data_IF_049770258814
#
_entry.id   IF_049770258814
#
_cell.length_a   1.000
_cell.length_b   1.000
_cell.length_c   1.000
_cell.angle_alpha   90.00
_cell.angle_beta   90.00
_cell.angle_gamma   90.00
#
_symmetry.space_group_name_H-M   'P 1'
#
loop_
_entity.id
_entity.type
_entity.pdbx_description
1 polymer ?
#
# COMPACT_ATOMS: atom_id res chain seq x y z
N UNK A 1 -5.79 -7.83 -52.79
CA UNK A 1 -4.91 -7.48 -52.23
C UNK A 1 -4.66 -5.97 -51.62
N UNK A 2 -5.73 -5.57 -51.99
CA UNK A 2 -5.54 -3.75 -51.83
C UNK A 2 -6.48 -3.76 -50.57
N UNK A 3 -7.19 -4.75 -49.58
CA UNK A 3 -8.03 -3.78 -48.75
C UNK A 3 -7.91 -4.81 -47.47
N UNK A 4 -6.70 -5.25 -47.28
CA UNK A 4 -6.01 -5.96 -45.91
C UNK A 4 -5.45 -5.03 -44.87
N UNK A 5 -5.44 -5.05 -44.15
CA UNK A 5 -4.58 -3.97 -43.04
C UNK A 5 -3.47 -4.87 -43.03
N UNK A 6 -2.21 -3.97 -43.28
CA UNK A 6 -0.59 -4.70 -42.72
C UNK A 6 -0.61 -4.45 -41.84
N UNK A 7 1.01 -5.62 -40.81
CA UNK A 7 1.18 -5.44 -39.47
C UNK A 7 2.20 -4.88 -39.71
N UNK A 8 2.78 -3.65 -38.81
CA UNK A 8 4.04 -2.99 -38.66
C UNK A 8 4.83 -3.48 -38.27
N UNK A 9 5.94 -3.47 -38.72
CA UNK A 9 7.41 -4.09 -38.36
C UNK A 9 8.70 -2.75 -37.48
N UNK A 10 9.48 -2.92 -37.19
CA UNK A 10 10.70 -2.36 -36.85
C UNK A 10 11.56 -3.08 -37.48
N UNK A 11 12.90 -2.34 -38.14
CA UNK A 11 14.15 -3.03 -38.33
C UNK A 11 14.59 -2.55 -37.78
N UNK A 12 15.55 -3.01 -37.03
CA UNK A 12 16.80 -2.52 -36.17
C UNK A 12 18.02 -3.04 -36.59
N UNK A 13 19.02 -2.16 -37.49
CA UNK A 13 20.10 -2.71 -38.16
C UNK A 13 20.97 -2.13 -37.09
N UNK A 14 22.16 -2.83 -36.88
CA UNK A 14 23.66 -2.66 -36.54
C UNK A 14 24.44 -3.58 -37.05
N UNK A 15 26.07 -2.58 -37.80
CA UNK A 15 26.94 -3.82 -38.19
C UNK A 15 26.40 -4.41 -39.58
N UNK A 16 25.70 -3.87 -40.08
CA UNK A 16 24.66 -4.60 -41.50
C UNK A 16 24.50 -5.71 -41.20
N UNK A 17 24.03 -6.33 -39.86
CA UNK A 17 23.29 -7.09 -39.24
C UNK A 17 21.37 -6.75 -39.30
N UNK A 18 20.26 -7.24 -39.76
CA UNK A 18 19.01 -6.47 -39.44
C UNK A 18 18.57 -7.55 -38.69
N UNK A 19 17.48 -7.23 -37.92
CA UNK A 19 16.69 -8.09 -37.34
C UNK A 19 14.96 -7.07 -37.01
N UNK A 20 14.27 -8.39 -37.70
CA UNK A 20 12.75 -7.86 -36.79
C UNK A 20 12.62 -7.42 -36.16
N UNK A 21 11.16 -6.88 -35.67
CA UNK A 21 10.47 -7.15 -34.27
C UNK A 21 8.96 -6.52 -34.72
N UNK A 22 8.33 -7.83 -35.23
CA UNK A 22 6.94 -7.57 -35.39
C UNK A 22 5.95 -7.18 -34.11
N UNK A 23 4.93 -6.31 -34.72
CA UNK A 23 4.42 -5.62 -33.55
C UNK A 23 2.79 -6.20 -33.46
N UNK A 24 2.24 -6.40 -32.94
CA UNK A 24 0.53 -6.05 -32.98
C UNK A 24 -0.29 -4.80 -34.08
N UNK A 25 0.66 -4.19 -34.08
CA UNK A 25 -0.27 -2.96 -34.98
C UNK A 25 -0.52 -3.32 -36.16
N UNK A 26 -2.07 -2.97 -36.53
CA UNK A 26 -2.29 -2.87 -37.93
C UNK A 26 -2.59 -1.86 -39.08
N UNK A 27 -2.78 -1.71 -39.87
CA UNK A 27 -2.83 -0.19 -40.42
C UNK A 27 -3.33 -0.71 -42.23
N UNK A 28 -4.45 -0.12 -42.82
CA UNK A 28 -4.05 -0.32 -44.28
C UNK A 28 -3.22 0.67 -44.72
N UNK A 29 -3.08 0.00 -46.04
CA UNK A 29 -1.95 1.00 -47.23
C UNK A 29 -2.54 2.26 -47.30
N UNK A 30 -3.71 2.56 -47.07
CA UNK A 30 -3.93 4.00 -47.22
C UNK A 30 -3.85 4.49 -45.75
N UNK A 31 -3.77 4.14 -44.90
CA UNK A 31 -3.50 4.97 -43.64
C UNK A 31 -1.66 5.05 -43.42
N UNK A 32 -0.95 4.39 -44.42
CA UNK A 32 0.51 4.84 -44.04
C UNK A 32 0.99 5.65 -45.12
N UNK A 33 1.61 6.23 -44.64
CA UNK A 33 2.93 7.47 -44.98
C UNK A 33 3.82 6.93 -45.60
N UNK A 34 4.50 6.38 -47.13
CA UNK A 34 5.93 5.51 -47.09
C UNK A 34 7.01 6.51 -47.02
N UNK A 35 6.81 8.20 -47.28
CA UNK A 35 7.79 9.29 -47.09
C UNK A 35 7.96 9.31 -45.53
N UNK A 36 7.35 9.37 -44.94
CA UNK A 36 7.62 9.60 -43.18
C UNK A 36 7.68 8.18 -42.12
N UNK A 37 7.20 7.24 -42.81
CA UNK A 37 7.09 6.01 -42.30
C UNK A 37 6.41 6.40 -40.96
N UNK A 38 5.12 6.76 -40.98
CA UNK A 38 4.35 6.84 -39.64
C UNK A 38 2.71 6.58 -40.13
N UNK A 39 2.02 6.35 -39.64
CA UNK A 39 0.36 5.82 -39.92
C UNK A 39 -0.11 7.70 -39.63
N UNK A 40 -1.31 7.97 -40.95
CA UNK A 40 -1.95 8.64 -41.39
C UNK A 40 -3.39 8.27 -40.71
N UNK A 41 -3.75 9.19 -40.04
CA UNK A 41 -5.05 9.19 -39.30
C UNK A 41 -6.20 10.33 -40.27
N UNK A 42 -6.80 9.91 -41.42
CA UNK A 42 -7.86 10.36 -41.95
C UNK A 42 -9.15 10.61 -41.30
N UNK A 43 -9.79 11.58 -41.19
CA UNK A 43 -11.05 11.69 -40.31
C UNK A 43 -10.89 11.70 -39.04
N UNK A 44 -12.10 11.53 -38.37
CA UNK A 44 -12.60 12.28 -37.28
C UNK A 44 -13.40 11.09 -36.71
N UNK A 45 -13.64 9.86 -37.30
CA UNK A 45 -14.50 8.24 -36.82
C UNK A 45 -13.82 7.93 -35.79
N UNK A 46 -14.21 6.40 -35.77
CA UNK A 46 -13.79 5.83 -34.65
C UNK A 46 -12.00 4.67 -35.15
N UNK A 47 -12.38 4.77 -36.81
CA UNK A 47 -11.32 4.43 -37.64
C UNK A 47 -10.18 5.06 -36.83
N UNK A 48 -9.66 6.55 -37.52
CA UNK A 48 -9.22 7.65 -37.12
C UNK A 48 -8.47 7.43 -35.65
N UNK A 49 -9.45 7.12 -34.38
CA UNK A 49 -9.11 7.30 -33.23
C UNK A 49 -8.28 6.02 -32.91
N UNK A 50 -8.26 4.77 -33.76
CA UNK A 50 -7.41 3.66 -33.43
C UNK A 50 -5.86 4.40 -34.20
N UNK A 51 -5.99 4.56 -35.34
CA UNK A 51 -4.71 5.07 -35.93
C UNK A 51 -4.33 5.75 -35.38
N UNK A 52 -4.66 7.28 -34.49
CA UNK A 52 -4.07 7.73 -33.68
C UNK A 52 -3.12 7.07 -32.34
N UNK A 53 -3.94 5.72 -32.04
CA UNK A 53 -3.49 5.25 -30.54
C UNK A 53 -2.46 4.56 -31.39
N UNK A 54 -2.46 3.68 -32.34
CA UNK A 54 -1.22 2.88 -32.89
C UNK A 54 -0.07 4.46 -33.45
N UNK A 55 -0.39 5.15 -33.62
CA UNK A 55 0.93 6.41 -34.07
C UNK A 55 1.89 7.00 -32.23
N UNK A 56 0.29 7.18 -31.34
CA UNK A 56 1.22 7.07 -30.20
C UNK A 56 2.18 6.36 -29.59
N UNK A 57 1.46 4.72 -29.93
CA UNK A 57 2.58 3.90 -29.47
C UNK A 57 3.48 3.61 -30.17
N UNK A 58 3.42 3.46 -31.91
CA UNK A 58 4.97 3.66 -32.30
C UNK A 58 5.90 4.51 -32.21
N UNK A 59 5.71 5.90 -31.33
CA UNK A 59 6.62 6.58 -30.56
C UNK A 59 6.86 6.30 -29.78
N UNK A 60 6.09 5.77 -28.82
CA UNK A 60 6.82 5.49 -27.65
C UNK A 60 7.33 4.30 -27.70
N UNK A 61 7.46 3.13 -28.26
CA UNK A 61 7.92 2.12 -29.09
C UNK A 61 9.31 2.48 -29.52
N UNK A 62 9.78 3.79 -30.64
CA UNK A 62 10.60 4.05 -30.75
C UNK A 62 11.36 4.96 -30.15
N UNK A 63 10.66 5.42 -28.86
CA UNK A 63 11.43 6.17 -28.17
C UNK A 63 12.21 5.29 -27.05
N UNK A 64 11.48 3.64 -26.61
CA UNK A 64 11.92 2.94 -26.06
C UNK A 64 13.14 2.41 -26.86
N UNK A 65 12.90 1.89 -27.85
CA UNK A 65 14.40 1.62 -29.17
C UNK A 65 15.72 2.29 -29.11
N UNK A 66 15.65 3.39 -29.11
CA UNK A 66 16.31 4.48 -28.90
C UNK A 66 17.38 4.94 -27.60
N UNK A 67 16.47 4.80 -27.05
CA UNK A 67 17.12 4.64 -25.25
C UNK A 67 17.99 3.21 -25.29
N UNK A 68 17.48 2.08 -25.88
CA UNK A 68 17.92 1.37 -25.30
C UNK A 68 19.09 0.92 -26.52
N UNK A 69 19.14 1.17 -26.86
CA UNK A 69 20.37 1.82 -28.23
C UNK A 69 21.49 2.98 -27.73
N UNK A 70 20.94 3.60 -27.12
CA UNK A 70 21.88 4.92 -26.17
C UNK A 70 22.76 3.93 -25.16
N UNK A 71 22.24 3.24 -24.72
CA UNK A 71 22.48 2.61 -23.01
C UNK A 71 23.63 1.63 -23.57
N UNK A 72 23.57 1.06 -25.19
CA UNK A 72 24.56 0.22 -25.18
C UNK A 72 25.41 0.81 -26.00
N UNK A 73 25.12 1.80 -26.42
CA UNK A 73 26.68 2.71 -27.08
C UNK A 73 27.57 3.46 -25.72
N UNK A 74 26.46 4.30 -24.76
CA UNK A 74 27.23 4.49 -23.39
C UNK A 74 28.27 3.64 -22.75
N UNK A 75 27.55 2.16 -22.41
CA UNK A 75 28.57 1.32 -21.78
C UNK A 75 29.66 1.02 -22.65
N UNK A 76 29.99 1.16 -23.83
CA UNK A 76 30.97 0.84 -24.49
C UNK A 76 30.93 -0.73 -24.86
N UNK A 77 30.03 -1.09 -24.41
CA UNK A 77 29.68 -2.54 -24.77
C UNK A 77 29.71 -2.97 -26.35
N UNK A 78 30.49 -3.77 -26.82
CA UNK A 78 30.18 -4.65 -28.16
C UNK A 78 28.67 -5.38 -27.70
N UNK A 79 27.74 -4.67 -28.65
CA UNK A 79 26.46 -5.02 -28.88
C UNK A 79 25.83 -5.86 -30.33
N UNK A 80 25.21 -6.53 -30.04
CA UNK A 80 24.38 -7.13 -31.48
C UNK A 80 22.68 -6.49 -31.61
N UNK A 81 22.14 -6.49 -32.90
CA UNK A 81 20.88 -6.36 -33.39
C UNK A 81 19.88 -7.28 -32.50
N UNK A 82 20.70 -8.24 -32.52
CA UNK A 82 20.07 -9.36 -31.27
C UNK A 82 20.06 -8.94 -29.94
N UNK A 83 20.65 -8.33 -29.08
CA UNK A 83 20.85 -7.71 -28.12
C UNK A 83 19.62 -6.58 -28.01
N UNK A 84 19.55 -5.44 -29.14
CA UNK A 84 18.75 -5.20 -29.05
C UNK A 84 17.30 -5.44 -28.72
N UNK A 85 16.88 -6.09 -29.87
CA UNK A 85 15.60 -7.16 -29.96
C UNK A 85 15.12 -7.78 -28.81
N UNK A 86 16.47 -8.86 -27.89
CA UNK A 86 16.01 -9.15 -27.09
C UNK A 86 15.46 -8.20 -25.96
N UNK A 87 16.15 -7.28 -25.77
CA UNK A 87 16.24 -6.06 -24.58
C UNK A 87 14.94 -5.52 -24.69
N UNK A 88 14.54 -5.00 -26.16
CA UNK A 88 13.17 -4.50 -26.19
C UNK A 88 11.69 -5.71 -26.06
N UNK A 89 12.15 -6.87 -26.63
CA UNK A 89 10.84 -7.80 -26.39
C UNK A 89 10.98 -8.13 -24.64
N UNK A 90 12.12 -8.02 -23.82
CA UNK A 90 11.85 -7.86 -22.35
C UNK A 90 11.46 -7.25 -21.76
N UNK A 91 12.17 -5.64 -22.14
CA UNK A 91 11.38 -4.77 -21.64
C UNK A 91 10.04 -4.40 -21.50
N UNK A 92 9.70 -4.95 -22.79
CA UNK A 92 8.05 -4.96 -23.37
C UNK A 92 7.03 -5.76 -22.53
N UNK A 93 7.84 -6.90 -22.37
CA UNK A 93 6.46 -7.89 -21.09
C UNK A 93 6.35 -7.28 -19.91
N UNK A 94 7.86 -6.77 -19.28
CA UNK A 94 7.78 -6.55 -17.87
C UNK A 94 7.81 -5.65 -17.43
N UNK A 95 7.16 -4.41 -18.44
CA UNK A 95 7.31 -3.42 -18.18
C UNK A 95 5.93 -2.57 -17.62
N UNK A 96 4.64 -3.43 -17.53
CA UNK A 96 3.22 -3.51 -17.63
C UNK A 96 3.32 -2.85 -15.86
N UNK A 97 2.46 -2.39 -15.40
CA UNK A 97 2.25 -1.73 -13.94
C UNK A 97 1.63 -2.89 -13.10
N UNK A 98 0.56 -4.05 -13.69
CA UNK A 98 0.58 -4.90 -12.48
C UNK A 98 2.01 -5.82 -12.55
N UNK A 99 2.58 -6.10 -13.41
CA UNK A 99 3.56 -7.20 -12.99
C UNK A 99 4.30 -6.57 -12.58
N UNK A 100 4.98 -5.64 -12.89
CA UNK A 100 5.92 -4.74 -12.25
C UNK A 100 5.75 -4.56 -10.36
N UNK A 101 4.24 -4.42 -10.26
CA UNK A 101 3.79 -4.22 -8.97
C UNK A 101 3.85 -5.37 -8.18
N UNK A 102 3.62 -6.51 -8.99
CA UNK A 102 3.37 -8.28 -8.36
C UNK A 102 4.39 -8.31 -7.93
N UNK A 103 5.70 -7.82 -8.65
CA UNK A 103 7.43 -7.53 -8.31
C UNK A 103 7.41 -6.92 -7.12
N UNK A 104 7.39 -6.10 -7.00
CA UNK A 104 7.30 -5.15 -5.74
C UNK A 104 6.70 -5.89 -4.65
N UNK A 105 5.49 -5.89 -4.67
CA UNK A 105 4.91 -6.86 -3.42
C UNK A 105 6.05 -8.20 -3.31
N UNK A 106 6.04 -8.42 -4.23
CA UNK A 106 6.67 -10.32 -3.52
C UNK A 106 8.32 -9.97 -2.94
N UNK A 107 8.66 -8.97 -3.43
CA UNK A 107 10.10 -8.29 -2.75
C UNK A 107 9.73 -7.88 -1.21
N UNK A 108 8.56 -7.34 -1.50
CA UNK A 108 8.30 -6.72 0.48
C UNK A 108 8.19 -7.85 1.02
N UNK A 109 7.23 -8.69 0.76
CA UNK A 109 7.10 -10.36 1.68
C UNK A 109 8.18 -10.84 1.72
N UNK A 110 9.11 -10.76 0.94
CA UNK A 110 10.80 -11.38 1.19
C UNK A 110 11.57 -10.73 2.51
N UNK A 111 11.35 -9.65 2.55
CA UNK A 111 11.79 -8.39 3.33
C UNK A 111 11.28 -8.80 4.60
N UNK A 112 9.90 -9.58 5.05
CA UNK A 112 9.33 -9.46 6.10
C UNK A 112 8.50 -7.88 6.40
N UNK A 113 7.96 -7.14 5.02
CA UNK A 113 7.37 -5.87 5.47
C UNK A 113 6.06 -6.50 4.71
N UNK A 114 5.26 -7.59 5.60
CA UNK A 114 4.01 -7.99 5.16
C UNK A 114 3.00 -7.03 5.43
N UNK A 115 3.26 -6.41 6.26
CA UNK A 115 1.92 -5.01 6.12
C UNK A 115 1.73 -3.91 5.03
N UNK A 116 3.22 -3.06 4.80
CA UNK A 116 3.17 -2.75 3.40
C UNK A 116 2.73 -3.60 2.06
N UNK A 117 3.51 -4.63 1.54
CA UNK A 117 3.25 -5.67 0.88
C UNK A 117 1.42 -5.52 0.62
N UNK A 118 0.58 -5.96 2.31
CA UNK A 118 -0.78 -6.13 1.90
C UNK A 118 -1.46 -4.64 1.16
N UNK A 119 -0.46 -3.66 1.93
CA UNK A 119 -1.06 -2.23 1.58
C UNK A 119 -0.89 -1.85 0.19
N UNK A 120 0.08 -2.69 -0.32
CA UNK A 120 0.74 -2.35 -2.14
C UNK A 120 -0.55 -3.39 -2.88
N UNK A 121 -0.82 -4.87 -2.15
CA UNK A 121 -1.57 -5.46 -2.91
C UNK A 121 -3.34 -5.10 -2.91
N UNK A 122 -3.82 -4.16 -2.03
CA UNK A 122 -4.81 -3.50 -1.41
C UNK A 122 -4.85 -2.47 -3.09
N UNK A 123 -4.30 -1.64 -3.30
CA UNK A 123 -3.85 -0.45 -4.01
C UNK A 123 -4.01 -1.53 -5.67
N UNK A 124 -3.22 -2.31 -5.72
CA UNK A 124 -3.09 -3.11 -6.96
C UNK A 124 -4.56 -3.23 -7.56
N UNK A 125 -5.53 -4.42 -6.26
CA UNK A 125 -6.34 -5.01 -6.81
C UNK A 125 -7.58 -3.98 -6.97
N UNK A 126 -7.22 -2.97 -5.90
CA UNK A 126 -8.07 -1.52 -6.77
C UNK A 126 -8.15 -0.81 -8.09
N UNK A 127 -6.92 -0.73 -8.58
CA UNK A 127 -6.63 -0.38 -9.65
C UNK A 127 -6.85 -1.28 -10.59
N UNK A 128 -7.03 -2.32 -10.57
CA UNK A 128 -6.93 -3.62 -11.41
C UNK A 128 -8.69 -3.90 -11.40
N UNK A 129 -9.26 -3.89 -10.31
CA UNK A 129 -10.89 -3.05 -11.17
C UNK A 129 -11.22 -1.94 -11.64
N UNK A 130 -10.82 -0.82 -11.44
CA UNK A 130 -10.78 0.30 -12.79
C UNK A 130 -10.46 0.13 -14.07
N UNK A 131 -9.30 -0.70 -13.95
CA UNK A 131 -9.32 -1.17 -15.30
C UNK A 131 -9.79 -2.30 -16.22
N UNK A 132 -10.77 -2.97 -15.52
CA UNK A 132 -11.71 -3.92 -15.84
C UNK A 132 -10.36 -5.29 -15.93
N UNK A 133 -9.16 -5.23 -14.97
CA UNK A 133 -8.35 -6.43 -15.29
C UNK A 133 -7.02 -6.21 -16.09
N UNK A 134 -7.82 -5.38 -17.10
CA UNK A 134 -6.37 -4.75 -18.21
C UNK A 134 -5.07 -3.97 -17.77
N UNK A 135 -3.93 -4.92 -18.04
CA UNK A 135 -2.83 -4.58 -17.82
C UNK A 135 -2.52 -3.76 -18.31
N UNK A 136 -1.41 -2.16 -17.77
CA UNK A 136 -0.98 -0.83 -18.84
C UNK A 136 0.27 -1.26 -18.93
N UNK A 137 0.76 -0.22 -19.98
CA UNK A 137 2.27 -0.34 -19.88
C UNK A 137 2.71 1.14 -19.02
N UNK A 138 4.00 1.19 -18.54
CA UNK A 138 4.28 2.18 -17.42
C UNK A 138 3.82 3.64 -18.57
N UNK A 139 4.73 3.51 -19.68
CA UNK A 139 4.44 4.80 -20.64
C UNK A 139 3.89 5.36 -20.62
N UNK A 140 2.11 4.61 -20.29
CA UNK A 140 1.18 4.72 -20.87
C UNK A 140 0.35 5.34 -19.66
N UNK A 141 1.17 5.40 -18.57
CA UNK A 141 0.16 5.94 -17.06
C UNK A 141 0.82 7.76 -17.05
N UNK A 142 -0.24 8.71 -17.59
CA UNK A 142 -0.53 9.50 -17.83
C UNK A 142 -1.08 10.12 -16.37
N UNK A 143 -1.21 11.45 -16.24
CA UNK A 143 -1.78 12.72 -15.64
C UNK A 143 -3.71 11.89 -15.58
N UNK A 144 -4.07 12.15 -16.98
CA UNK A 144 -5.26 11.97 -17.34
C UNK A 144 -5.80 10.82 -16.19
N UNK A 145 -5.29 9.75 -16.90
CA UNK A 145 -5.46 8.19 -16.31
C UNK A 145 -5.51 8.45 -14.61
N UNK A 146 -4.90 8.97 -14.36
CA UNK A 146 -5.00 9.03 -12.42
C UNK A 146 -5.71 9.76 -12.37
N UNK A 147 -6.41 10.93 -13.02
CA UNK A 147 -7.55 11.85 -13.20
C UNK A 147 -9.14 11.05 -12.90
N UNK A 148 -8.86 10.02 -14.08
CA UNK A 148 -10.06 9.16 -14.16
C UNK A 148 -9.94 8.59 -13.35
N UNK A 149 -9.16 7.54 -12.34
CA UNK A 149 -8.84 6.88 -11.31
C UNK A 149 -9.41 7.35 -9.80
N UNK A 150 -9.26 8.91 -9.89
CA UNK A 150 -9.35 9.35 -8.65
C UNK A 150 -10.77 9.88 -8.68
N UNK A 151 -11.37 10.11 -10.02
CA UNK A 151 -13.07 9.86 -10.20
C UNK A 151 -13.73 8.92 -10.13
N UNK A 152 -13.28 7.28 -10.29
CA UNK A 152 -13.65 6.37 -10.12
C UNK A 152 -13.74 6.24 -8.45
N UNK A 153 -12.73 6.09 -7.83
CA UNK A 153 -12.90 6.03 -6.55
C UNK A 153 -13.69 6.95 -5.86
N UNK A 154 -13.88 8.22 -5.76
CA UNK A 154 -14.58 9.15 -5.70
C UNK A 154 -15.89 8.39 -5.86
N UNK A 155 -16.26 8.47 -7.25
CA UNK A 155 -18.18 7.69 -7.51
C UNK A 155 -18.25 6.45 -6.75
N UNK A 156 -17.06 5.88 -6.04
CA UNK A 156 -17.90 4.55 -4.93
C UNK A 156 -17.81 4.95 -3.88
N UNK A 157 -17.47 5.99 -3.21
CA UNK A 157 -17.98 7.07 -2.24
C UNK A 157 -16.34 6.67 -1.41
N UNK A 158 -15.46 6.46 -1.91
CA UNK A 158 -14.26 6.41 -1.51
C UNK A 158 -14.03 7.59 -0.49
N UNK A 159 -13.33 7.85 0.26
CA UNK A 159 -13.11 8.75 1.40
C UNK A 159 -11.78 9.69 1.23
N UNK A 160 -11.36 10.44 0.85
CA UNK A 160 -10.05 11.38 0.49
C UNK A 160 -8.64 10.61 0.83
N UNK A 161 -8.88 10.59 1.91
CA UNK A 161 -7.60 9.87 2.95
C UNK A 161 -7.37 8.61 2.12
N UNK A 162 -8.09 8.06 1.87
CA UNK A 162 -8.11 6.37 1.02
C UNK A 162 -7.54 6.35 -0.41
N UNK A 163 -8.13 7.98 -1.19
CA UNK A 163 -7.88 8.12 -2.35
C UNK A 163 -6.29 8.38 -2.20
N UNK A 164 -5.72 9.44 -1.56
CA UNK A 164 -4.95 9.63 -1.25
C UNK A 164 -3.75 8.62 -0.99
N UNK A 165 -3.93 7.66 0.06
CA UNK A 165 -3.43 6.33 0.18
C UNK A 165 -2.95 5.42 -0.97
N UNK A 166 -4.30 5.36 -1.73
CA UNK A 166 -3.82 4.68 -3.20
C UNK A 166 -2.75 5.13 -3.89
N UNK A 167 -3.02 6.96 -4.46
CA UNK A 167 -2.05 7.41 -5.48
C UNK A 167 -0.75 7.68 -5.01
N UNK A 168 -0.42 7.28 -3.27
CA UNK A 168 0.73 7.47 -3.00
C UNK A 168 1.65 6.15 -3.23
N UNK A 169 0.92 4.93 -3.09
CA UNK A 169 1.53 3.81 -3.35
C UNK A 169 1.86 4.03 -5.00
N UNK A 170 0.54 4.20 -6.17
CA UNK A 170 1.07 4.13 -7.28
C UNK A 170 1.95 4.90 -7.68
N UNK A 171 2.16 6.32 -7.33
CA UNK A 171 3.09 6.90 -7.70
C UNK A 171 4.20 6.27 -6.91
N UNK A 172 4.52 5.55 -5.53
CA UNK A 172 5.70 5.04 -5.50
C UNK A 172 5.96 3.73 -6.22
N UNK A 173 5.49 3.45 -6.76
CA UNK A 173 5.39 2.24 -7.50
C UNK A 173 6.05 2.87 -9.22
N UNK A 174 5.24 3.75 -9.54
CA UNK A 174 6.20 4.45 -10.73
C UNK A 174 7.32 4.98 -10.59
N UNK A 175 7.32 5.75 -9.42
CA UNK A 175 8.71 6.30 -9.17
C UNK A 175 9.91 5.53 -8.84
N UNK A 176 9.82 4.03 -8.53
CA UNK A 176 10.60 3.04 -8.67
C UNK A 176 11.25 2.34 -10.30
N UNK A 177 9.72 2.53 -10.92
CA UNK A 177 9.84 2.20 -12.68
C UNK A 177 10.71 3.45 -13.24
N UNK A 178 10.18 4.59 -12.66
CA UNK A 178 11.68 5.36 -13.09
C UNK A 178 13.14 5.32 -13.37
N UNK A 179 13.00 4.91 -11.47
CA UNK A 179 14.55 4.60 -11.13
C UNK A 179 15.35 3.25 -11.64
N UNK A 180 14.15 2.73 -12.41
CA UNK A 180 15.20 0.98 -12.63
C UNK A 180 14.91 1.38 -14.54
N UNK A 181 14.50 3.10 -14.87
CA UNK A 181 14.50 3.11 -16.46
C UNK A 181 13.76 2.73 -17.28
N UNK A 182 12.39 1.74 -16.47
CA UNK A 182 11.36 1.39 -17.15
C UNK A 182 10.28 2.30 -18.03
N UNK A 183 10.32 3.46 -17.35
CA UNK A 183 9.66 4.56 -18.10
C UNK A 183 10.41 6.01 -17.92
N UNK A 184 9.73 6.91 -18.80
CA UNK A 184 10.15 8.26 -18.20
C UNK A 184 9.34 8.83 -17.34
N UNK A 185 9.77 9.94 -16.54
CA UNK A 185 9.54 10.47 -15.64
C UNK A 185 8.58 11.78 -16.27
N UNK A 186 7.14 11.79 -16.47
CA UNK A 186 5.75 12.19 -17.17
C UNK A 186 5.23 13.09 -15.77
N UNK A 187 5.56 12.83 -14.57
CA UNK A 187 5.18 13.29 -13.68
C UNK A 187 3.21 12.99 -13.63
N UNK A 188 2.68 11.90 -13.59
CA UNK A 188 1.97 12.03 -13.52
C UNK A 188 0.67 12.35 -12.47
N UNK A 189 1.37 12.11 -11.39
CA UNK A 189 0.15 12.41 -10.38
C UNK A 189 0.14 13.89 -9.80
N UNK A 190 0.91 14.90 -10.24
CA UNK A 190 1.03 15.77 -10.40
C UNK A 190 -0.32 16.83 -9.88
N UNK A 191 -1.78 16.30 -10.29
CA UNK A 191 -3.45 16.60 -10.48
C UNK A 191 -4.20 15.84 -9.75
N UNK A 192 -3.74 15.00 -9.02
CA UNK A 192 -4.69 14.08 -8.07
C UNK A 192 -3.91 14.11 -6.95
N UNK A 193 -5.06 14.27 -6.07
CA UNK A 193 -4.51 14.39 -4.51
C UNK A 193 -3.81 13.06 -3.36
N UNK A 194 -2.98 13.41 -3.29
CA UNK A 194 -1.75 12.85 -2.52
C UNK A 194 -1.57 13.22 -0.87
N UNK A 195 -2.23 14.20 -0.86
CA UNK A 195 -2.43 15.42 0.61
C UNK A 195 -2.92 14.25 1.63
N UNK A 196 -3.09 14.77 2.90
CA UNK A 196 -3.78 14.49 3.66
C UNK A 196 -4.79 15.03 4.90
N UNK A 197 -6.04 15.04 4.38
CA UNK A 197 -7.22 15.48 5.23
C UNK A 197 -7.55 15.41 6.97
N UNK A 198 -7.78 16.37 7.38
CA UNK A 198 -7.73 16.55 8.59
C UNK A 198 -9.15 15.47 9.75
N UNK A 199 -8.58 14.78 10.10
CA UNK A 199 -9.96 13.70 10.54
C UNK A 199 -10.56 13.93 11.88
N UNK A 200 -11.33 13.99 12.65
CA UNK A 200 -11.70 13.79 13.67
C UNK A 200 -11.15 12.77 14.55
N UNK A 201 -10.35 13.61 15.89
CA UNK A 201 -10.03 12.92 16.65
C UNK A 201 -10.64 11.95 17.25
N UNK A 202 -10.43 10.87 17.59
CA UNK A 202 -11.38 9.91 18.23
C UNK A 202 -11.15 9.90 19.82
N UNK A 203 -10.57 10.87 20.29
CA UNK A 203 -10.49 10.71 21.80
C UNK A 203 -11.75 10.73 22.41
N UNK A 204 -11.66 9.66 23.83
CA UNK A 204 -12.30 10.09 24.61
C UNK A 204 -12.01 10.81 25.73
N UNK A 205 -12.92 10.66 26.77
CA UNK A 205 -12.61 12.07 27.89
C UNK A 205 -12.38 10.43 29.00
N UNK A 206 -11.54 11.42 29.92
CA UNK A 206 -11.23 10.48 31.09
C UNK A 206 -12.56 9.73 32.14
N UNK A 207 -13.54 10.59 31.74
CA UNK A 207 -15.07 9.93 32.60
C UNK A 207 -15.42 8.87 31.60
N UNK A 208 -15.42 8.75 30.62
CA UNK A 208 -15.82 8.01 29.14
C UNK A 208 -14.66 6.50 29.87
N UNK A 209 -13.77 6.41 29.94
CA UNK A 209 -12.78 5.43 30.37
C UNK A 209 -13.06 5.32 31.77
N UNK A 210 -13.23 6.13 32.89
CA UNK A 210 -13.97 5.31 34.23
C UNK A 210 -15.33 4.97 33.95
N UNK A 211 -16.25 5.37 32.99
CA UNK A 211 -17.65 4.82 32.72
C UNK A 211 -17.25 3.36 31.87
N UNK A 212 -16.18 2.93 31.25
CA UNK A 212 -15.96 1.34 30.42
C UNK A 212 -14.97 0.71 31.64
N UNK A 213 -14.26 1.30 32.51
CA UNK A 213 -13.77 0.78 33.95
C UNK A 213 -14.42 0.04 34.49
N UNK A 214 -15.85 0.64 35.08
CA UNK A 214 -16.56 0.38 36.38
C UNK A 214 -17.93 -0.48 36.05
N UNK A 215 -17.80 -0.41 34.47
CA UNK A 215 -18.90 -1.46 33.68
C UNK A 215 -18.99 -3.11 34.55
N UNK A 216 -20.12 -3.94 34.77
CA UNK A 216 -20.02 -4.88 35.58
C UNK A 216 -20.28 -5.75 34.05
N UNK A 217 -19.53 -6.50 33.84
CA UNK A 217 -19.14 -7.56 32.48
C UNK A 217 -18.90 -9.28 33.20
N UNK A 218 -18.57 -9.31 34.37
CA UNK A 218 -19.06 -10.62 35.14
C UNK A 218 -19.39 -11.72 34.33
N UNK A 219 -20.65 -11.68 33.66
CA UNK A 219 -21.42 -12.87 32.93
C UNK A 219 -20.91 -12.78 31.78
N UNK A 220 -20.05 -12.05 30.86
CA UNK A 220 -19.66 -11.39 29.79
C UNK A 220 -18.60 -11.48 29.37
N UNK A 221 -17.31 -13.01 29.49
CA UNK A 221 -15.84 -12.55 29.83
C UNK A 221 -15.12 -12.30 28.57
N UNK A 222 -15.99 -12.23 26.77
CA UNK A 222 -15.52 -11.86 25.90
C UNK A 222 -15.55 -10.22 26.10
N UNK A 223 -16.55 -9.55 26.68
CA UNK A 223 -16.63 -8.06 26.38
C UNK A 223 -15.34 -7.90 28.08
N UNK A 224 -15.29 -8.17 28.39
CA UNK A 224 -14.48 -8.26 30.10
C UNK A 224 -13.61 -8.05 29.68
N UNK A 225 -12.94 -9.26 28.95
CA UNK A 225 -11.25 -9.26 28.19
C UNK A 225 -11.26 -8.02 27.44
N UNK A 226 -12.13 -7.61 26.39
CA UNK A 226 -11.95 -6.69 25.42
C UNK A 226 -11.74 -5.33 26.39
N UNK A 227 -12.74 -5.04 27.38
CA UNK A 227 -12.63 -3.86 28.57
C UNK A 227 -11.09 -3.81 28.82
N UNK A 228 -10.74 -4.77 29.13
CA UNK A 228 -9.71 -5.00 30.08
C UNK A 228 -8.22 -4.68 29.00
N UNK A 229 -8.55 -5.31 28.22
CA UNK A 229 -7.17 -5.79 27.34
C UNK A 229 -7.08 -3.62 26.51
N UNK A 230 -8.69 -3.10 26.23
CA UNK A 230 -7.85 -1.79 26.32
C UNK A 230 -7.93 -0.61 27.21
N UNK A 231 -8.03 -0.85 28.41
CA UNK A 231 -7.36 -0.41 29.80
C UNK A 231 -6.09 -0.94 29.98
N UNK A 232 -5.68 -1.78 29.47
CA UNK A 232 -4.12 -2.38 29.27
C UNK A 232 -3.31 -1.10 28.32
N UNK A 233 -3.86 -1.30 27.27
CA UNK A 233 -3.40 -0.58 26.22
C UNK A 233 -3.40 1.10 26.68
N UNK A 234 -4.41 1.16 27.39
CA UNK A 234 -4.43 2.73 27.59
C UNK A 234 -3.77 3.06 28.97
N UNK A 235 -3.65 2.90 29.90
CA UNK A 235 -2.56 2.77 30.81
C UNK A 235 -0.99 2.43 30.41
N UNK A 236 -0.71 1.13 29.31
CA UNK A 236 0.53 1.60 29.11
C UNK A 236 0.79 2.80 27.97
N UNK A 237 0.12 3.83 27.89
CA UNK A 237 0.90 5.30 27.19
C UNK A 237 0.17 4.90 25.93
N UNK A 238 -0.96 4.20 25.70
CA UNK A 238 -1.66 4.03 24.34
C UNK A 238 -1.19 3.05 23.07
N UNK A 239 -0.32 1.94 23.92
CA UNK A 239 0.11 0.98 23.57
C UNK A 239 -0.58 0.37 22.00
N UNK A 240 0.04 0.38 20.95
CA UNK A 240 -0.48 -0.43 20.21
C UNK A 240 -0.62 -1.89 20.10
N UNK A 241 -2.26 -2.28 19.72
CA UNK A 241 -2.48 -3.79 19.81
C UNK A 241 -1.38 -4.96 19.58
N UNK A 242 -0.84 -4.27 18.22
CA UNK A 242 -0.07 -5.63 17.96
C UNK A 242 1.07 -5.53 18.77
N UNK A 243 1.68 -4.20 19.50
CA UNK A 243 2.67 -4.45 20.79
C UNK A 243 2.19 -4.94 21.90
N UNK A 244 1.14 -5.35 22.07
CA UNK A 244 0.70 -5.76 23.13
C UNK A 244 0.51 -7.34 23.13
N UNK A 245 0.28 -7.68 21.29
CA UNK A 245 0.10 -9.10 21.26
C UNK A 245 1.18 -10.05 21.54
N UNK A 246 2.28 -9.16 21.52
CA UNK A 246 3.50 -9.99 21.35
C UNK A 246 4.63 -9.57 22.41
N UNK A 247 3.86 -9.12 23.42
CA UNK A 247 4.72 -8.90 24.97
C UNK A 247 4.95 -10.28 25.46
N UNK A 248 6.55 -10.45 25.63
CA UNK A 248 6.28 -11.69 26.70
C UNK A 248 6.33 -11.15 28.09
N UNK A 249 6.35 -12.49 28.84
CA UNK A 249 6.65 -12.14 30.25
C UNK A 249 7.84 -11.75 30.82
N UNK A 250 9.08 -12.18 29.65
CA UNK A 250 10.43 -11.68 30.26
C UNK A 250 10.73 -10.44 29.76
N UNK A 251 9.56 -9.43 28.99
CA UNK A 251 9.43 -8.03 29.21
C UNK A 251 9.51 -7.10 30.29
N UNK A 252 8.81 -8.19 31.25
CA UNK A 252 8.44 -7.73 32.78
C UNK A 252 10.03 -7.81 33.38
N UNK A 253 10.85 -7.01 34.04
CA UNK A 253 11.95 -6.85 34.86
C UNK A 253 11.76 -5.52 36.04
N UNK A 254 11.68 -6.33 37.36
CA UNK A 254 12.11 -5.22 38.57
C UNK A 254 10.58 -4.38 38.31
N UNK A 255 9.57 -4.47 38.11
CA UNK A 255 8.41 -3.39 38.23
C UNK A 255 8.65 -2.96 36.72
N UNK A 256 9.31 -3.23 36.02
CA UNK A 256 9.14 -2.12 34.84
C UNK A 256 9.07 -3.34 33.11
N UNK A 257 8.35 -2.85 32.64
CA UNK A 257 7.80 -3.51 31.07
C UNK A 257 8.86 -2.75 30.56
N UNK A 258 9.64 -3.45 29.44
CA UNK A 258 10.53 -3.14 28.67
C UNK A 258 10.31 -3.96 27.27
N UNK A 259 9.87 -3.15 26.15
CA UNK A 259 9.40 -3.85 24.88
C UNK A 259 9.84 -2.72 24.05
N UNK A 260 9.98 -3.21 22.51
CA UNK A 260 10.47 -2.57 21.37
C UNK A 260 9.56 -2.38 20.32
N UNK A 261 9.03 -1.11 19.94
CA UNK A 261 7.80 -1.26 19.11
C UNK A 261 8.19 -1.99 17.46
N UNK A 262 7.01 -2.62 17.29
CA UNK A 262 6.79 -3.46 15.92
C UNK A 262 6.91 -2.11 14.96
N UNK A 263 6.66 -1.09 14.92
CA UNK A 263 6.47 -0.28 13.97
C UNK A 263 7.82 0.55 13.53
N UNK A 264 8.02 1.25 14.67
CA UNK A 264 9.66 1.69 14.82
C UNK A 264 10.73 1.33 15.31
N UNK A 265 10.60 0.14 15.85
CA UNK A 265 11.65 -0.83 16.57
C UNK A 265 12.38 0.26 17.83
N UNK A 266 11.98 1.51 18.29
CA UNK A 266 12.18 2.45 19.67
C UNK A 266 11.81 1.00 20.68
N UNK A 267 12.86 1.21 21.82
CA UNK A 267 12.72 0.32 22.88
C UNK A 267 11.83 1.79 23.38
N UNK A 268 10.87 1.09 24.35
CA UNK A 268 10.04 1.72 25.59
C UNK A 268 9.77 1.22 26.53
N UNK A 269 10.33 1.45 27.68
CA UNK A 269 10.00 1.25 29.23
C UNK A 269 8.81 2.27 30.04
N UNK A 270 8.00 1.20 30.76
CA UNK A 270 6.96 1.52 30.69
C UNK A 270 6.68 0.49 32.92
N UNK A 271 6.63 1.50 33.61
CA UNK A 271 6.57 1.24 35.32
C UNK A 271 5.53 0.51 35.51
N UNK A 272 5.25 -0.81 35.94
CA UNK A 272 4.26 -1.37 36.30
C UNK A 272 3.58 -1.15 37.57
N UNK A 273 2.71 -0.26 37.27
CA UNK A 273 1.49 0.28 38.40
C UNK A 273 0.38 -0.81 39.09
N UNK A 274 -0.45 -0.44 39.87
CA UNK A 274 -1.15 -1.42 40.43
C UNK A 274 -2.07 -1.80 39.28
N UNK A 275 -2.52 -1.35 38.74
CA UNK A 275 -3.89 -1.49 37.80
C UNK A 275 -3.07 -2.12 36.41
N UNK A 276 -2.06 -2.36 36.46
CA UNK A 276 -1.28 -3.31 35.17
C UNK A 276 -0.72 -4.21 36.19
N UNK A 277 -0.39 -4.17 36.80
CA UNK A 277 -0.34 -5.57 37.23
C UNK A 277 -1.53 -6.59 37.44
N UNK A 278 -2.46 -5.86 38.38
CA UNK A 278 -3.88 -6.85 38.02
C UNK A 278 -4.63 -7.20 37.18
N UNK A 279 -4.53 -6.42 35.93
CA UNK A 279 -4.97 -6.90 34.38
C UNK A 279 -3.71 -7.90 34.33
N UNK A 280 -2.29 -7.79 34.27
CA UNK A 280 -1.95 -8.83 33.87
C UNK A 280 -1.38 -10.41 34.41
N UNK A 281 -1.55 -10.17 35.88
CA UNK A 281 -1.72 -10.99 36.58
C UNK A 281 -3.23 -11.88 36.44
N UNK A 282 -4.39 -11.56 35.98
CA UNK A 282 -5.37 -11.68 35.68
C UNK A 282 -5.66 -12.36 34.36
N UNK A 283 -4.61 -12.27 33.55
CA UNK A 283 -4.74 -13.06 32.26
C UNK A 283 -3.32 -13.59 32.06
N UNK A 284 -2.55 -14.00 32.92
CA UNK A 284 -0.93 -14.55 32.45
C UNK A 284 -1.53 -16.07 32.58
N UNK A 285 -1.30 -16.39 31.54
CA UNK A 285 -1.29 -18.17 31.59
C UNK A 285 0.28 -19.28 31.98
N UNK A 286 0.11 -19.85 32.68
CA UNK A 286 1.68 -20.54 32.72
C UNK A 286 2.29 -21.17 31.26
N UNK A 287 1.74 -21.57 30.55
CA UNK A 287 1.48 -22.31 29.29
C UNK A 287 2.09 -21.63 28.01
N UNK A 288 1.92 -20.25 27.94
CA UNK A 288 2.39 -18.98 26.91
C UNK A 288 3.42 -18.32 27.48
N UNK A 289 4.63 -18.19 26.42
CA UNK A 289 5.57 -17.11 26.55
C UNK A 289 5.01 -15.61 26.84
N UNK A 290 3.98 -15.45 25.99
CA UNK A 290 3.16 -14.17 25.60
C UNK A 290 2.34 -13.06 26.95
N UNK A 291 2.57 -12.62 27.36
CA UNK A 291 2.27 -11.65 28.25
C UNK A 291 0.32 -11.92 28.81
N UNK A 292 0.01 -11.41 27.69
CA UNK A 292 -1.67 -11.76 27.81
C UNK A 292 -1.81 -12.80 26.16
N UNK A 293 -3.22 -12.97 26.57
CA UNK A 293 -3.82 -14.32 25.94
C UNK A 293 -4.38 -13.76 24.38
N UNK A 294 -3.63 -13.07 23.73
CA UNK A 294 -3.72 -12.49 21.96
C UNK A 294 -3.17 -13.87 21.16
N UNK A 295 -2.26 -14.38 21.63
CA UNK A 295 -1.64 -15.32 20.66
C UNK A 295 -1.89 -16.76 21.83
N UNK A 296 -2.79 -17.67 21.77
CA UNK A 296 -2.74 -18.45 22.78
C UNK A 296 -2.02 -19.74 21.80
N UNK A 297 -1.67 -19.86 20.72
CA UNK A 297 -0.84 -20.78 20.28
C UNK A 297 0.59 -20.45 19.67
N UNK A 298 1.51 -20.41 20.19
CA UNK A 298 2.78 -19.97 19.73
C UNK A 298 2.95 -20.65 18.75
N UNK A 299 4.35 -20.18 18.19
CA UNK A 299 4.43 -20.92 16.91
C UNK A 299 3.54 -21.56 15.75
N UNK A 300 2.70 -21.10 16.34
CA UNK A 300 1.47 -21.44 15.02
C UNK A 300 0.98 -19.84 14.46
N UNK A 301 1.35 -19.34 13.21
CA UNK A 301 0.81 -18.58 12.17
C UNK A 301 0.16 -17.40 13.35
N UNK A 302 0.88 -16.58 14.11
CA UNK A 302 0.71 -15.81 15.03
C UNK A 302 -0.22 -14.48 14.51
N UNK A 303 0.91 -14.35 13.03
CA UNK A 303 -0.29 -13.01 12.66
C UNK A 303 -1.33 -13.46 12.70
N UNK A 304 -2.10 -14.76 11.53
CA UNK A 304 -3.36 -14.66 12.02
C UNK A 304 -4.32 -14.84 13.29
N UNK A 305 -3.37 -15.41 14.25
CA UNK A 305 -4.36 -14.84 15.55
C UNK A 305 -4.64 -13.38 16.17
N UNK A 306 -3.47 -12.74 16.06
CA UNK A 306 -3.16 -11.86 15.82
C UNK A 306 -4.39 -10.57 15.34
N UNK A 307 -4.81 -11.09 14.23
CA UNK A 307 -5.25 -10.42 13.16
C UNK A 307 -6.84 -10.73 13.58
N UNK A 308 -6.80 -12.00 13.69
CA UNK A 308 -8.50 -12.61 14.15
C UNK A 308 -8.70 -11.66 15.41
N UNK A 309 -7.84 -12.09 16.64
CA UNK A 309 -7.85 -11.41 18.12
C UNK A 309 -8.07 -9.93 17.66
N UNK A 310 -7.14 -9.14 16.90
CA UNK A 310 -7.89 -7.59 17.26
C UNK A 310 -9.33 -7.60 16.86
N UNK A 311 -9.88 -8.32 15.27
CA UNK A 311 -10.88 -8.27 15.12
C UNK A 311 -12.08 -8.27 16.04
N UNK A 312 -11.94 -9.54 16.50
CA UNK A 312 -13.26 -9.85 17.92
C UNK A 312 -13.00 -8.91 19.19
N UNK A 313 -11.74 -8.67 19.59
CA UNK A 313 -11.80 -7.18 20.73
C UNK A 313 -12.45 -6.27 19.83
N UNK A 314 -11.83 -5.78 18.21
CA UNK A 314 -12.49 -4.42 17.85
C UNK A 314 -14.43 -4.42 18.03
N UNK A 315 -15.06 -5.86 17.79
CA UNK A 315 -16.29 -6.02 18.04
C UNK A 315 -17.12 -6.23 19.37
N UNK A 316 -16.04 -6.57 19.94
CA UNK A 316 -16.78 -6.71 21.60
C UNK A 316 -16.63 -4.92 22.02
N UNK A 317 -15.45 -3.94 21.48
CA UNK A 317 -15.03 -2.86 21.85
C UNK A 317 -16.24 -1.65 21.35
N UNK A 318 -17.11 -2.22 20.31
CA UNK A 318 -18.09 -1.42 19.59
C UNK A 318 -19.43 -1.87 20.96
N UNK A 319 -19.80 -2.90 21.40
CA UNK A 319 -20.34 -3.53 22.13
C UNK A 319 -20.38 -2.59 23.21
N UNK A 320 -19.59 -2.55 23.73
CA UNK A 320 -19.15 -1.50 24.95
C UNK A 320 -19.43 -0.28 25.04
N UNK A 321 -19.04 0.56 24.07
CA UNK A 321 -19.45 1.94 23.28
C UNK A 321 -20.94 2.24 23.68
N UNK A 322 -21.53 1.09 23.07
CA UNK A 322 -23.08 1.12 23.02
C UNK A 322 -23.37 0.98 24.51
N UNK A 323 -23.28 0.25 25.22
CA UNK A 323 -23.40 -0.15 26.81
C UNK A 323 -23.08 1.24 27.47
N UNK A 324 -22.44 1.80 27.36
CA UNK A 324 -21.83 3.35 27.85
C UNK A 324 -22.05 4.31 26.84
N UNK A 325 -23.16 4.20 25.98
CA UNK A 325 -23.25 5.34 25.59
C UNK A 325 -22.43 6.63 24.80
N UNK A 326 -21.15 5.95 24.31
CA UNK A 326 -20.39 6.24 23.79
C UNK A 326 -20.87 7.43 22.35
N UNK A 327 -20.39 8.43 22.32
CA UNK A 327 -20.91 9.07 21.09
C UNK A 327 -19.75 8.66 19.39
N UNK A 328 -19.12 7.78 19.19
CA UNK A 328 -18.09 7.58 19.07
C UNK A 328 -18.40 6.24 19.24
N UNK A 329 -17.58 5.09 17.93
CA UNK A 329 -17.36 3.51 18.53
C UNK A 329 -15.96 3.75 18.47
N UNK A 330 -15.76 2.40 19.94
CA UNK A 330 -14.63 2.12 20.46
C UNK A 330 -13.88 1.02 19.78
N UNK A 331 -12.39 1.86 19.77
CA UNK A 331 -11.69 0.37 19.07
C UNK A 331 -10.92 0.41 20.35
N UNK A 332 -9.70 -0.48 19.86
CA UNK A 332 -8.34 -0.71 20.57
C UNK A 332 -7.21 0.57 19.63
N UNK A 333 -7.38 1.54 19.10
CA UNK A 333 -7.12 2.71 18.55
C UNK A 333 -7.06 3.55 19.31
N UNK A 334 -8.04 3.72 20.27
CA UNK A 334 -9.11 4.87 21.04
C UNK A 334 -8.31 4.73 21.85
N UNK A 335 -8.04 4.07 22.67
CA UNK A 335 -7.07 4.50 24.01
C UNK A 335 -5.84 5.23 23.71
N UNK A 336 -5.19 5.05 22.46
CA UNK A 336 -4.20 5.65 22.20
C UNK A 336 -4.30 6.93 21.98
N UNK A 337 -5.75 7.47 20.86
CA UNK A 337 -6.10 9.10 20.66
C UNK A 337 -6.62 9.52 22.61
N UNK A 338 -6.95 8.80 23.06
CA UNK A 338 -7.62 9.27 24.40
C UNK A 338 -6.28 9.43 25.31
N UNK A 339 -5.62 8.66 25.67
CA UNK A 339 -4.42 8.55 25.99
C UNK A 339 -3.54 10.09 25.84
N UNK A 340 -3.34 10.11 24.44
CA UNK A 340 -2.47 11.44 24.15
C UNK A 340 -2.93 12.93 23.80
N UNK A 341 -4.55 12.72 23.78
CA UNK A 341 -5.18 13.75 24.39
C UNK A 341 -5.00 14.28 25.81
N UNK A 342 -5.65 13.10 26.46
CA UNK A 342 -5.34 13.59 28.07
C UNK A 342 -4.19 14.07 28.31
N UNK A 343 -2.84 13.78 28.19
CA UNK A 343 -1.62 13.67 28.59
C UNK A 343 -1.22 14.73 27.99
N UNK A 344 -1.94 15.19 26.92
CA UNK A 344 -1.41 16.64 26.54
C UNK A 344 -2.15 17.59 27.16
N UNK A 345 -3.60 17.57 27.40
CA UNK A 345 -4.02 18.23 28.61
C UNK A 345 -3.74 18.17 30.51
N UNK A 346 -2.65 17.47 30.43
CA UNK A 346 -2.30 17.57 31.74
C UNK A 346 -0.82 17.49 31.29
N UNK A 347 -0.52 18.48 30.48
CA UNK A 347 0.79 19.59 29.78
C UNK A 347 2.12 18.18 30.23
N UNK A 348 2.02 17.27 30.19
CA UNK A 348 2.94 16.43 29.95
C UNK A 348 3.95 16.79 28.22
N UNK A 349 4.88 16.35 29.12
CA UNK A 349 5.97 16.41 27.64
C UNK A 349 6.00 16.26 26.93
N UNK A 350 5.59 16.49 25.34
CA UNK A 350 5.12 16.19 23.99
C UNK A 350 5.95 15.01 23.49
N UNK A 351 7.54 14.82 23.71
CA UNK A 351 8.35 14.11 23.87
C UNK A 351 8.03 12.12 24.10
N UNK A 352 7.32 12.50 25.53
CA UNK A 352 6.39 11.26 25.86
C UNK A 352 5.38 10.74 25.77
N UNK A 353 4.92 11.55 24.33
CA UNK A 353 3.47 10.64 23.70
C UNK A 353 3.58 11.13 21.76
N UNK A 354 4.55 12.02 21.43
CA UNK A 354 4.83 12.03 20.37
C UNK A 354 5.56 11.57 19.70
N UNK A 355 6.91 10.64 20.09
CA UNK A 355 7.58 10.06 19.86
C UNK A 355 7.08 8.91 19.05
N UNK A 356 6.02 9.06 18.69
CA UNK A 356 4.93 7.60 18.16
C UNK A 356 4.46 8.21 16.64
N UNK A 357 4.32 9.48 16.25
CA UNK A 357 3.79 10.36 14.91
C UNK A 357 4.62 10.63 13.98
#
# INVERSE_FOLDING_TARGET
VKDRPGTIVYLVTHRRIARQITTSYKVFPREWDEKCSEPIAAGNDRRAAIVQSITRKLRSDMERLSAIIERFENLSRNYSSDDVVEKFRRTGKENTLFVFMEGVIERLRQLNHSGTAKNYSAALGSFKRFRNNEDIQMEAIDHILMEDYQAYLASLGVVPNSISFYMRILRAVYNRAVEQELTIDRNPFRTVFTGVEKTRKRAISISDIKRIRDLDLSLKPNLEFARNLFLFLFLCRGMSFIDAAFLKKSDIQSGILTYRRHKTNQVLHIKIIKPIKELVDRYSSNDSPYLLPIITRPHCDERRQYETALRRVNKSLKTIAGMVKLPIPLTTYVSRHAWATIAKSKNIPCLLYTSDA
#
